data_IF_578114562020
#
_entry.id   IF_578114562020
#
_cell.length_a   1.000
_cell.length_b   1.000
_cell.length_c   1.000
_cell.angle_alpha   90.00
_cell.angle_beta   90.00
_cell.angle_gamma   90.00
#
_symmetry.space_group_name_H-M   'P 1'
#
loop_
_entity.id
_entity.type
_entity.pdbx_description
1 polymer ?
#
# COMPACT_ATOMS: atom_id res chain seq x y z
N UNK A 1 -11.20 -15.42 -25.16
CA UNK A 1 -10.04 -16.14 -24.85
C UNK A 1 -10.19 -15.54 -23.32
N UNK A 2 -10.33 -16.10 -22.32
CA UNK A 2 -10.50 -15.75 -20.71
C UNK A 2 -9.33 -15.21 -20.77
N UNK A 3 -8.39 -14.15 -19.75
CA UNK A 3 -7.36 -14.57 -19.24
C UNK A 3 -7.31 -15.01 -17.78
N UNK A 4 -7.59 -16.26 -17.55
CA UNK A 4 -8.12 -17.29 -16.17
C UNK A 4 -6.46 -16.94 -15.56
N UNK A 5 -6.41 -15.61 -14.61
CA UNK A 5 -5.47 -15.68 -13.71
C UNK A 5 -4.67 -14.48 -13.24
N UNK A 6 -5.58 -13.18 -14.28
CA UNK A 6 -4.74 -11.81 -13.50
C UNK A 6 -6.09 -11.17 -13.17
N UNK A 7 -6.20 -11.11 -11.90
CA UNK A 7 -6.55 -9.69 -10.99
C UNK A 7 -6.91 -8.67 -12.04
N UNK A 8 -7.69 -8.24 -12.50
CA UNK A 8 -8.17 -6.52 -12.38
C UNK A 8 -7.82 -5.79 -11.73
N UNK A 9 -7.22 -4.21 -12.05
CA UNK A 9 -6.91 -3.09 -10.99
C UNK A 9 -8.04 -2.85 -10.16
N UNK A 10 -9.36 -3.08 -10.73
CA UNK A 10 -10.73 -2.80 -9.71
C UNK A 10 -10.54 -4.11 -8.88
N UNK A 11 -10.14 -5.04 -9.01
CA UNK A 11 -10.84 -6.24 -8.04
C UNK A 11 -9.29 -6.03 -6.99
N UNK A 12 -8.38 -5.83 -7.59
CA UNK A 12 -7.40 -5.22 -6.47
C UNK A 12 -7.43 -4.40 -5.87
N UNK A 13 -7.62 -3.27 -6.49
CA UNK A 13 -8.71 -2.06 -5.48
C UNK A 13 -9.74 -2.83 -4.21
N UNK A 14 -11.02 -3.23 -5.24
CA UNK A 14 -12.04 -3.76 -3.85
C UNK A 14 -11.20 -4.35 -3.13
N UNK A 15 -9.97 -5.53 -3.31
CA UNK A 15 -9.88 -6.14 -1.97
C UNK A 15 -9.16 -5.30 -1.02
N UNK A 16 -7.92 -4.52 -1.38
CA UNK A 16 -7.84 -3.37 -0.70
C UNK A 16 -8.58 -2.51 0.03
N UNK A 17 -9.51 -2.29 -0.35
CA UNK A 17 -10.75 -1.40 0.56
C UNK A 17 -11.72 -2.62 1.88
N UNK A 18 -11.60 -3.71 1.02
CA UNK A 18 -12.30 -4.57 2.08
C UNK A 18 -11.13 -5.31 2.83
N UNK A 19 -10.06 -5.14 2.79
CA UNK A 19 -9.18 -5.51 3.95
C UNK A 19 -9.07 -4.04 5.18
N UNK A 20 -9.28 -4.67 6.13
CA UNK A 20 -9.34 -3.60 7.63
C UNK A 20 -7.95 -3.04 7.87
N UNK A 21 -7.40 -3.89 7.33
CA UNK A 21 -5.56 -3.61 8.03
C UNK A 21 -5.00 -2.39 6.61
N UNK A 22 -4.99 -2.67 5.61
CA UNK A 22 -4.69 -2.21 4.02
C UNK A 22 -6.00 -0.75 3.67
N UNK A 23 -7.16 -1.17 4.02
CA UNK A 23 -8.02 0.40 3.58
C UNK A 23 -7.65 1.68 4.53
N UNK A 24 -7.15 2.16 5.65
CA UNK A 24 -6.76 3.14 6.47
C UNK A 24 -5.02 3.82 5.65
N UNK A 25 -4.63 3.03 4.84
CA UNK A 25 -3.54 3.45 3.94
C UNK A 25 -3.94 4.45 3.14
N UNK A 26 -4.56 3.05 2.07
CA UNK A 26 -5.08 3.60 0.99
C UNK A 26 -5.57 4.72 1.17
N UNK A 27 -6.94 4.84 1.81
CA UNK A 27 -7.49 6.13 2.17
C UNK A 27 -6.79 6.98 2.55
N UNK A 28 -6.04 7.10 3.37
CA UNK A 28 -4.65 8.24 3.50
C UNK A 28 -3.80 8.70 2.58
N UNK A 29 -3.61 7.81 1.83
CA UNK A 29 -2.50 8.24 0.86
C UNK A 29 -3.24 8.78 -0.64
N UNK A 30 -4.86 8.22 -0.72
CA UNK A 30 -5.67 8.93 -1.56
C UNK A 30 -5.78 10.21 -1.10
N UNK A 31 -6.53 10.66 0.07
CA UNK A 31 -6.69 11.86 0.61
C UNK A 31 -5.51 12.66 0.49
N UNK A 32 -4.30 12.49 -0.18
CA UNK A 32 -2.89 13.32 -0.26
C UNK A 32 -2.75 14.07 1.39
N UNK A 33 -3.36 12.97 2.13
CA UNK A 33 -2.77 13.31 3.60
C UNK A 33 -1.94 12.91 4.19
N UNK A 34 0.06 13.48 4.95
CA UNK A 34 0.86 12.99 5.00
C UNK A 34 0.75 12.17 6.19
N UNK A 35 2.05 11.42 6.66
CA UNK A 35 1.99 10.36 7.59
C UNK A 35 1.19 11.34 8.94
N UNK A 36 0.67 11.87 9.19
CA UNK A 36 0.45 12.40 10.40
C UNK A 36 -0.52 12.23 10.99
N UNK A 37 -0.46 10.87 11.98
CA UNK A 37 -0.76 11.69 13.51
C UNK A 37 -0.39 10.34 14.71
N UNK A 38 0.53 10.40 15.44
CA UNK A 38 1.12 9.04 16.51
C UNK A 38 0.07 8.62 16.83
N UNK A 39 -1.10 9.43 17.45
CA UNK A 39 -2.15 8.50 18.49
C UNK A 39 -2.99 8.17 17.41
N UNK A 40 -3.83 8.31 16.71
CA UNK A 40 -4.48 7.95 15.40
C UNK A 40 -3.90 6.43 14.71
N UNK A 41 -2.52 6.39 14.56
CA UNK A 41 -1.66 4.98 14.54
C UNK A 41 -1.73 4.44 15.49
N UNK A 42 -1.63 4.94 17.04
CA UNK A 42 -1.17 3.85 18.31
C UNK A 42 -2.66 3.16 18.26
N UNK A 43 -3.75 3.75 17.73
CA UNK A 43 -4.81 3.04 18.23
C UNK A 43 -5.28 1.88 16.97
N UNK A 44 -5.10 2.17 15.98
CA UNK A 44 -4.93 0.85 14.59
C UNK A 44 -4.18 -0.12 14.93
N UNK A 45 -4.44 -1.96 14.14
CA UNK A 45 -3.89 -2.96 14.28
C UNK A 45 -2.45 -2.76 14.11
N UNK A 46 -1.74 -3.66 14.65
CA UNK A 46 -0.61 -4.04 14.03
C UNK A 46 -0.65 -4.69 12.81
N UNK A 47 -1.15 -4.91 12.11
CA UNK A 47 -0.68 -4.90 10.53
C UNK A 47 -0.91 -3.28 10.32
N UNK A 48 -1.77 -2.86 10.30
CA UNK A 48 -2.10 -1.60 9.80
C UNK A 48 -0.68 -1.05 10.41
N UNK A 49 -0.12 -0.69 11.53
CA UNK A 49 1.13 -0.22 11.72
C UNK A 49 2.39 -0.62 10.75
N UNK A 50 2.63 -1.89 10.58
CA UNK A 50 3.50 -2.23 9.64
C UNK A 50 3.38 -1.63 7.93
N UNK A 51 2.32 -1.63 7.64
CA UNK A 51 1.85 -1.16 6.37
C UNK A 51 2.59 0.64 6.41
N UNK A 52 2.08 1.18 7.99
CA UNK A 52 2.51 2.39 8.17
C UNK A 52 4.21 2.86 7.97
N UNK A 53 4.28 1.99 8.64
CA UNK A 53 6.27 1.66 8.81
C UNK A 53 6.84 1.90 7.25
N UNK A 54 5.77 0.93 6.54
CA UNK A 54 6.57 0.96 5.14
C UNK A 54 5.82 2.44 3.93
N UNK A 55 5.66 3.45 4.75
CA UNK A 55 4.66 4.35 3.93
C UNK A 55 5.36 4.97 2.91
N UNK A 56 6.73 5.28 3.04
CA UNK A 56 7.56 5.88 2.10
C UNK A 56 7.82 5.13 0.93
N UNK A 57 7.94 3.51 0.99
CA UNK A 57 7.71 2.65 -0.04
C UNK A 57 6.55 2.39 -0.59
N UNK A 58 5.57 2.93 -0.03
CA UNK A 58 4.01 2.46 -0.52
C UNK A 58 4.37 3.69 -1.59
N UNK A 59 3.42 3.43 -2.71
CA UNK A 59 3.31 4.31 -3.55
C UNK A 59 1.84 4.03 -4.41
N UNK A 60 0.85 5.01 -4.79
CA UNK A 60 -0.60 4.62 -5.23
C UNK A 60 -0.67 4.73 -6.59
N UNK A 61 -1.04 3.72 -6.93
CA UNK A 61 -1.08 3.66 -8.72
C UNK A 61 -2.80 3.05 -9.04
N UNK A 62 -3.44 4.18 -9.43
CA UNK A 62 -4.40 3.48 -10.43
C UNK A 62 -5.54 3.33 -9.13
N UNK A 63 -5.57 3.82 -8.13
CA UNK A 63 -6.30 3.69 -7.17
C UNK A 63 -6.08 2.45 -5.97
N UNK A 64 -4.61 1.84 -6.49
CA UNK A 64 -3.94 0.80 -5.78
C UNK A 64 -2.72 0.71 -4.68
N UNK A 65 -2.28 0.37 -4.09
CA UNK A 65 -1.02 0.45 -2.97
C UNK A 65 -0.17 -0.44 -3.98
N UNK A 66 0.65 0.07 -3.98
CA UNK A 66 1.84 -0.63 -4.92
C UNK A 66 3.29 -0.90 -3.97
N UNK A 67 3.95 -1.62 -3.46
CA UNK A 67 5.21 -1.61 -2.61
C UNK A 67 6.18 -1.49 -3.46
N UNK A 68 6.95 -0.19 -3.15
CA UNK A 68 8.26 -0.27 -4.07
C UNK A 68 9.54 -0.84 -3.56
N UNK A 69 10.20 -1.89 -4.28
CA UNK A 69 11.51 -2.72 -3.51
C UNK A 69 12.47 -1.32 -3.96
N UNK A 70 12.99 -0.71 -2.70
CA UNK A 70 14.04 -0.25 -4.08
C UNK A 70 15.54 -1.46 -3.86
N UNK A 71 16.01 -1.59 -5.18
CA UNK A 71 16.65 -2.88 -5.56
C UNK A 71 16.76 -2.59 -6.70
N UNK A 72 17.20 -1.60 -7.22
CA UNK A 72 17.87 -1.34 -8.78
C UNK A 72 19.27 -0.68 -8.99
N UNK A 73 19.64 -0.16 -7.51
CA UNK A 73 21.03 0.16 -7.86
C UNK A 73 21.88 -0.49 -7.96
N UNK A 74 21.53 -1.45 -9.87
CA UNK A 74 23.17 -2.17 -10.22
C UNK A 74 24.32 -2.35 -10.22
N UNK A 75 24.62 -1.95 -8.70
CA UNK A 75 25.77 -2.20 -8.17
C UNK A 75 26.24 -3.74 -8.09
N UNK A 76 25.83 -4.50 -9.00
CA UNK A 76 27.37 -5.65 -9.20
C UNK A 76 28.39 -5.49 -8.52
N UNK A 77 28.55 -6.19 -7.31
CA UNK A 77 30.07 -6.61 -6.39
C UNK A 77 30.88 -6.37 -7.73
N UNK A 78 32.16 -5.68 -7.20
CA UNK A 78 33.63 -6.03 -8.01
C UNK A 78 34.54 -6.33 -7.36
#
# INVERSE_FOLDING_TARGET
MKTEGTWSVIEIQKAELEDPDARPILEKKLKSAGRSYRQEIAQESHATKRYWALWDSLHLKDGVLYRKWDSDNGNSCR
#
